data_IF_100151782098
#
_entry.id   IF_100151782098
#
_cell.length_a   1.000
_cell.length_b   1.000
_cell.length_c   1.000
_cell.angle_alpha   90.00
_cell.angle_beta   90.00
_cell.angle_gamma   90.00
#
_symmetry.space_group_name_H-M   'P 1'
#
loop_
_entity.id
_entity.type
_entity.pdbx_description
1 polymer ?
#
# COMPACT_ATOMS: atom_id res chain seq x y z
N UNK A 1 -24.52 -18.38 -12.39
CA UNK A 1 -23.77 -19.15 -11.77
C UNK A 1 -24.11 -19.44 -10.39
N UNK A 2 -24.34 -20.47 -9.90
CA UNK A 2 -24.64 -20.29 -8.40
C UNK A 2 -23.31 -20.93 -7.72
N UNK A 3 -22.86 -20.15 -6.94
CA UNK A 3 -21.50 -20.41 -6.25
C UNK A 3 -21.91 -21.13 -5.12
N UNK A 4 -21.35 -22.63 -4.72
CA UNK A 4 -21.21 -23.02 -3.59
C UNK A 4 -20.68 -21.89 -2.50
N UNK A 5 -21.22 -22.00 -1.31
CA UNK A 5 -21.04 -21.70 -0.28
C UNK A 5 -18.81 -21.37 0.10
N UNK A 6 -18.54 -22.66 -0.01
CA UNK A 6 -17.59 -22.62 0.18
C UNK A 6 -16.65 -22.51 -1.21
N UNK A 7 -16.70 -22.05 -2.35
CA UNK A 7 -16.62 -21.10 -3.30
C UNK A 7 -16.45 -19.67 -3.13
N UNK A 8 -17.44 -18.99 -2.38
CA UNK A 8 -17.47 -17.92 -2.27
C UNK A 8 -16.60 -17.59 -1.21
N UNK A 9 -17.13 -18.13 -0.26
CA UNK A 9 -15.76 -18.12 1.09
C UNK A 9 -14.22 -18.13 0.99
N UNK A 10 -13.90 -19.21 -0.48
CA UNK A 10 -12.43 -19.29 -0.83
C UNK A 10 -12.58 -18.21 -1.07
N UNK A 11 -13.14 -17.28 -2.64
CA UNK A 11 -13.13 -16.22 -3.02
C UNK A 11 -12.61 -14.95 -2.39
N UNK A 12 -13.59 -14.68 -1.38
CA UNK A 12 -13.08 -13.86 -0.12
C UNK A 12 -11.93 -13.93 0.57
N UNK A 13 -11.46 -14.78 0.95
CA UNK A 13 -10.05 -15.42 1.41
C UNK A 13 -8.78 -15.09 0.44
N UNK A 14 -9.20 -15.26 -0.66
CA UNK A 14 -8.58 -14.84 -1.86
C UNK A 14 -8.09 -13.24 -2.20
N UNK A 15 -9.22 -12.88 -2.32
CA UNK A 15 -9.01 -11.45 -2.49
C UNK A 15 -8.72 -10.35 -1.02
N UNK A 16 -9.08 -10.95 -0.50
CA UNK A 16 -8.51 -10.38 1.17
C UNK A 16 -6.92 -10.47 1.04
N UNK A 17 -6.23 -11.48 0.90
CA UNK A 17 -4.97 -12.01 1.01
C UNK A 17 -4.10 -10.93 0.00
N UNK A 18 -4.62 -11.19 -1.55
CA UNK A 18 -4.53 -10.00 -2.70
C UNK A 18 -4.23 -8.72 -2.37
N UNK A 19 -5.38 -8.40 -1.25
CA UNK A 19 -5.46 -6.55 -0.66
C UNK A 19 -3.91 -6.62 -0.16
N UNK A 20 -3.94 -7.76 1.04
CA UNK A 20 -2.56 -7.33 1.87
C UNK A 20 -1.30 -7.25 1.26
N UNK A 21 -0.78 -8.77 0.25
CA UNK A 21 -0.21 -8.80 -0.87
C UNK A 21 0.45 -7.28 -1.33
N UNK A 22 -0.73 -6.41 -2.17
CA UNK A 22 -0.79 -5.31 -2.57
C UNK A 22 0.04 -4.21 -1.15
N UNK A 23 -0.73 -4.02 -0.25
CA UNK A 23 -0.72 -3.05 0.58
C UNK A 23 1.42 -3.85 1.01
N UNK A 24 1.24 -4.45 1.24
CA UNK A 24 3.03 -4.75 2.13
C UNK A 24 4.18 -4.94 0.97
N UNK A 25 3.67 -4.95 -0.48
CA UNK A 25 4.59 -4.47 -1.41
C UNK A 25 4.57 -2.93 -1.55
N UNK A 26 3.67 -2.55 -1.62
CA UNK A 26 3.26 -0.98 -1.67
C UNK A 26 4.59 -0.09 -0.39
N UNK A 27 3.66 -0.56 0.63
CA UNK A 27 4.97 -0.41 2.30
C UNK A 27 6.63 -1.19 1.93
N UNK A 28 6.69 -1.71 1.37
CA UNK A 28 7.82 -2.33 1.29
C UNK A 28 8.66 -1.67 0.38
N UNK A 29 8.35 -1.30 -0.97
CA UNK A 29 8.71 -0.18 -1.62
C UNK A 29 8.89 1.33 -1.09
N UNK A 30 7.66 1.60 -0.15
CA UNK A 30 7.82 2.79 0.21
C UNK A 30 9.38 2.89 1.31
N UNK A 31 9.42 1.92 2.36
CA UNK A 31 11.07 1.90 3.25
C UNK A 31 11.78 1.64 2.11
N UNK A 32 11.92 0.94 1.12
CA UNK A 32 13.34 0.66 0.55
C UNK A 32 13.60 1.59 -0.24
N UNK A 33 12.78 2.43 -1.21
CA UNK A 33 13.26 3.59 -1.68
C UNK A 33 13.31 5.03 -0.72
N UNK A 34 12.38 5.16 0.11
CA UNK A 34 12.68 6.63 0.49
C UNK A 34 13.78 6.48 1.63
N UNK A 35 14.39 4.99 2.60
CA UNK A 35 15.47 4.71 3.02
C UNK A 35 16.91 4.71 1.85
N UNK A 36 16.86 4.73 0.82
CA UNK A 36 17.79 4.51 -0.14
C UNK A 36 18.17 6.10 -0.66
N UNK A 37 17.36 6.74 -0.85
CA UNK A 37 17.17 7.71 -0.88
C UNK A 37 17.47 8.59 -0.18
N UNK A 38 17.39 8.89 1.01
CA UNK A 38 17.66 9.28 2.46
C UNK A 38 19.37 8.90 2.61
N UNK A 39 19.33 7.55 2.44
CA UNK A 39 20.95 7.15 2.95
C UNK A 39 21.90 8.34 1.76
N UNK A 40 21.77 8.21 0.33
CA UNK A 40 22.06 8.72 -0.56
C UNK A 40 22.63 10.27 0.00
N UNK A 41 21.43 11.14 0.19
CA UNK A 41 21.34 12.30 1.11
C UNK A 41 22.32 12.55 2.13
N UNK A 42 22.28 12.16 2.60
CA UNK A 42 23.21 12.13 3.95
C UNK A 42 24.37 12.27 3.65
N UNK A 43 25.06 10.89 2.43
CA UNK A 43 26.11 10.43 2.19
C UNK A 43 26.81 11.61 1.42
N UNK A 44 25.82 12.24 0.92
CA UNK A 44 26.55 13.72 -0.07
C UNK A 44 26.42 15.31 0.84
N UNK A 45 25.34 14.99 1.77
CA UNK A 45 25.47 16.56 2.46
C UNK A 45 26.65 16.16 3.09
N UNK A 46 27.67 14.69 4.08
CA UNK A 46 27.99 15.13 5.12
C UNK A 46 29.67 15.26 4.52
N UNK A 47 29.83 14.74 3.01
CA UNK A 47 30.88 15.29 1.88
C UNK A 47 31.15 16.80 1.39
N UNK A 48 29.46 17.19 1.94
CA UNK A 48 29.77 18.73 1.35
C UNK A 48 30.23 19.14 2.19
N UNK A 49 30.37 19.20 3.56
CA UNK A 49 31.08 19.77 4.82
C UNK A 49 29.72 19.84 6.39
N UNK A 50 28.37 19.14 5.41
CA UNK A 50 26.96 19.53 6.74
C UNK A 50 27.34 18.43 7.58
N UNK A 51 26.67 19.27 9.07
CA UNK A 51 26.63 18.16 10.15
C UNK A 51 25.59 17.33 9.92
N UNK A 52 25.73 16.18 10.60
CA UNK A 52 24.27 15.07 10.12
C UNK A 52 23.32 15.48 11.12
N UNK A 53 22.72 16.72 11.98
CA UNK A 53 21.65 16.83 12.50
C UNK A 53 21.45 17.74 11.21
N UNK A 54 22.17 18.68 10.60
CA UNK A 54 21.54 19.51 9.50
C UNK A 54 20.67 18.82 8.27
N UNK A 55 21.75 17.16 7.83
CA UNK A 55 21.12 17.01 6.74
C UNK A 55 20.33 15.71 6.95
N UNK A 56 19.64 15.33 8.45
CA UNK A 56 18.61 14.73 8.76
C UNK A 56 17.14 15.58 8.80
N UNK A 57 17.62 16.32 9.17
CA UNK A 57 16.81 17.34 10.30
C UNK A 57 16.04 18.38 8.69
N UNK A 58 16.93 18.61 7.80
CA UNK A 58 16.44 19.22 7.26
C UNK A 58 14.78 19.03 6.22
N UNK A 59 13.74 20.12 6.18
CA UNK A 59 12.66 20.01 6.47
C UNK A 59 12.14 19.44 4.82
N UNK A 60 13.04 19.25 4.13
CA UNK A 60 12.82 18.29 2.85
C UNK A 60 12.80 17.00 2.91
N UNK A 61 13.28 16.58 4.19
CA UNK A 61 13.40 14.82 4.19
C UNK A 61 12.12 14.60 4.72
N UNK A 62 11.58 15.86 5.39
CA UNK A 62 10.25 15.10 5.83
C UNK A 62 9.33 15.40 4.77
N UNK A 63 8.94 16.08 3.95
CA UNK A 63 7.90 16.54 2.75
C UNK A 63 7.98 15.05 1.87
N UNK A 64 8.91 14.65 1.79
CA UNK A 64 8.69 13.41 0.82
C UNK A 64 8.67 12.40 1.14
N UNK A 65 8.86 11.72 2.45
CA UNK A 65 7.95 10.68 3.75
C UNK A 65 6.83 11.47 3.73
N UNK A 66 6.24 12.21 3.92
CA UNK A 66 5.13 13.02 4.78
C UNK A 66 4.29 12.65 3.32
N UNK A 67 4.49 13.12 2.23
CA UNK A 67 3.25 12.95 0.85
C UNK A 67 3.49 11.34 0.37
N UNK A 68 4.21 10.70 0.32
CA UNK A 68 4.23 9.33 0.03
C UNK A 68 3.41 8.49 1.34
N UNK A 69 3.97 8.72 2.50
CA UNK A 69 3.57 8.12 3.48
C UNK A 69 1.46 9.00 3.82
N UNK A 70 1.56 9.78 3.44
CA UNK A 70 -0.29 9.39 3.39
C UNK A 70 -0.91 9.18 2.33
N UNK A 71 -0.06 8.76 1.06
CA UNK A 71 -0.82 7.59 -0.12
C UNK A 71 -0.92 6.16 0.61
N UNK A 72 0.45 5.55 1.20
CA UNK A 72 0.58 4.58 1.86
C UNK A 72 -0.75 4.46 3.02
N UNK A 73 -0.63 5.91 3.62
CA UNK A 73 -2.02 5.79 5.37
C UNK A 73 -3.57 5.61 4.49
N UNK A 74 -3.81 5.55 3.17
CA UNK A 74 -5.30 5.64 2.52
C UNK A 74 -5.39 4.35 2.13
N UNK A 75 -4.04 3.85 1.32
CA UNK A 75 -3.75 1.96 1.08
C UNK A 75 -4.35 1.14 2.22
N UNK A 76 -3.63 1.74 3.51
CA UNK A 76 -3.87 0.94 4.98
C UNK A 76 -4.91 1.12 5.54
N UNK A 77 -6.16 2.73 5.65
CA UNK A 77 -7.13 2.46 5.76
C UNK A 77 -7.91 1.90 4.77
N UNK A 78 -7.65 1.79 3.37
CA UNK A 78 -8.55 0.85 2.62
C UNK A 78 -8.41 -0.40 2.88
N UNK A 79 -7.64 -1.13 3.55
CA UNK A 79 -7.58 -2.20 3.27
C UNK A 79 -7.61 -2.70 4.90
N UNK A 80 -7.24 -2.07 6.16
CA UNK A 80 -7.48 -2.32 7.35
C UNK A 80 -9.00 -1.98 7.73
N UNK A 81 -8.98 -0.50 7.48
CA UNK A 81 -10.28 0.34 8.39
C UNK A 81 -11.52 -0.33 7.55
N UNK A 82 -11.87 0.15 6.09
CA UNK A 82 -12.80 0.11 5.53
C UNK A 82 -13.59 -1.11 5.74
N UNK A 83 -13.31 -2.12 5.40
CA UNK A 83 -13.88 -3.72 6.12
C UNK A 83 -14.45 -3.25 7.44
N UNK A 84 -14.11 -2.74 8.46
CA UNK A 84 -14.64 -2.57 9.60
C UNK A 84 -15.56 -1.64 9.86
N UNK A 85 -15.50 -0.38 8.96
CA UNK A 85 -16.74 0.55 9.28
C UNK A 85 -17.85 0.19 8.02
N UNK A 86 -17.94 -0.13 7.09
CA UNK A 86 -18.99 -0.24 6.12
C UNK A 86 -19.53 -2.23 6.34
N UNK A 87 -18.72 -2.55 7.19
CA UNK A 87 -19.02 -4.25 7.17
C UNK A 87 -19.35 -4.73 6.53
N UNK A 88 -19.97 -6.66 6.05
CA UNK A 88 -19.81 -7.19 4.93
C UNK A 88 -20.17 -6.93 3.57
N UNK A 89 -21.44 -6.42 3.59
CA UNK A 89 -21.91 -5.95 2.46
C UNK A 89 -20.93 -5.69 1.37
N UNK A 90 -20.10 -4.35 1.85
CA UNK A 90 -19.23 -4.28 0.98
C UNK A 90 -18.20 -4.85 0.84
N UNK A 91 -18.02 -5.89 1.50
CA UNK A 91 -16.66 -7.00 1.09
C UNK A 91 -17.61 -7.59 0.06
N UNK A 92 -18.46 -7.66 0.20
CA UNK A 92 -19.18 -8.80 -0.75
C UNK A 92 -19.19 -8.14 -2.17
N UNK A 93 -19.81 -6.87 -2.43
CA UNK A 93 -19.64 -5.85 -3.53
C UNK A 93 -18.15 -5.83 -4.22
N UNK A 94 -17.48 -5.57 -2.99
CA UNK A 94 -15.74 -5.59 -3.72
C UNK A 94 -15.37 -7.12 -4.43
N UNK A 95 -16.09 -8.16 -3.99
CA UNK A 95 -15.45 -9.39 -4.48
C UNK A 95 -15.80 -9.47 -5.92
N UNK A 96 -17.31 -8.85 -5.87
CA UNK A 96 -17.98 -9.18 -7.23
C UNK A 96 -17.41 -8.08 -8.16
N UNK A 97 -16.67 -6.91 -7.83
CA UNK A 97 -16.69 -5.99 -8.50
C UNK A 97 -14.70 -6.92 -8.91
N UNK A 98 -14.39 -7.38 -8.26
CA UNK A 98 -12.61 -7.82 -8.53
C UNK A 98 -13.10 -9.17 -9.52
N UNK A 99 -13.97 -9.62 -9.11
CA UNK A 99 -14.18 -10.82 -10.53
C UNK A 99 -14.54 -10.59 -11.62
N UNK A 100 -15.08 -9.46 -11.80
CA UNK A 100 -15.65 -8.60 -12.95
C UNK A 100 -14.15 -8.07 -13.86
N UNK A 101 -13.24 -7.68 -12.81
CA UNK A 101 -12.30 -6.90 -13.56
C UNK A 101 -11.32 -7.77 -13.81
N UNK A 102 -10.94 -9.30 -13.22
CA UNK A 102 -10.11 -10.38 -13.13
C UNK A 102 -10.54 -10.91 -14.58
N UNK A 103 -12.15 -10.99 -15.09
CA UNK A 103 -12.63 -11.58 -16.60
C UNK A 103 -12.22 -10.68 -17.38
N UNK A 104 -12.61 -9.74 -17.38
CA UNK A 104 -11.75 -8.73 -18.04
C UNK A 104 -10.43 -8.61 -18.65
N UNK A 105 -9.86 -8.52 -17.44
CA UNK A 105 -8.09 -8.76 -17.39
C UNK A 105 -7.68 -9.81 -18.52
N UNK A 106 -8.77 -10.92 -18.27
CA UNK A 106 -8.44 -12.12 -19.29
C UNK A 106 -9.08 -12.19 -20.60
N UNK A 107 -9.69 -11.30 -21.19
CA UNK A 107 -10.13 -11.35 -22.33
C UNK A 107 -9.65 -10.43 -22.93
N UNK A 108 -8.54 -10.13 -22.91
CA UNK A 108 -7.34 -8.48 -23.53
C UNK A 108 -6.14 -9.20 -23.23
#
# INVERSE_FOLDING_TARGET
>A
MDYSDKDRKYLQAKTRVEKLRAFYTHLTVYIVVNTAISAFKIIRNIRNGETFQEAVFDLEFSGIWLLWGTGLAIHAFAVFGLPRILGDNWEEEKIKQFMEDEKKNKFN
#
